data_IF_164778343710
#
_entry.id   IF_164778343710
#
_cell.length_a   1.000
_cell.length_b   1.000
_cell.length_c   1.000
_cell.angle_alpha   90.00
_cell.angle_beta   90.00
_cell.angle_gamma   90.00
#
_symmetry.space_group_name_H-M   'P 1'
#
loop_
_entity.id
_entity.type
_entity.pdbx_description
1 polymer ?
#
# COMPACT_ATOMS: atom_id res chain seq x y z
N UNK A 1 8.46 27.09 -14.02
CA UNK A 1 8.12 25.70 -14.41
C UNK A 1 8.93 24.78 -14.21
N UNK A 2 10.09 24.46 -14.82
CA UNK A 2 10.97 23.56 -14.59
C UNK A 2 11.37 23.29 -12.90
N UNK A 3 11.34 24.88 -12.08
CA UNK A 3 11.59 24.68 -10.64
C UNK A 3 10.39 24.02 -9.74
N UNK A 4 8.90 24.70 -10.44
CA UNK A 4 7.82 24.13 -9.68
C UNK A 4 7.69 22.46 -9.71
N UNK A 5 8.36 21.99 -11.10
CA UNK A 5 8.68 20.61 -11.15
C UNK A 5 9.50 20.18 -9.91
N UNK A 6 10.42 20.53 -10.12
CA UNK A 6 11.94 20.57 -8.85
C UNK A 6 11.09 20.42 -7.76
N UNK A 7 10.47 21.73 -7.26
CA UNK A 7 10.21 21.67 -6.32
C UNK A 7 9.14 20.52 -5.65
N UNK A 8 8.37 19.83 -6.32
CA UNK A 8 7.09 18.99 -6.09
C UNK A 8 8.07 17.33 -6.01
N UNK A 9 8.89 17.69 -6.87
CA UNK A 9 9.90 16.20 -6.62
C UNK A 9 10.46 15.63 -5.16
N UNK A 10 11.03 17.41 -5.00
CA UNK A 10 11.93 17.06 -3.95
C UNK A 10 11.08 17.06 -2.11
N UNK A 11 9.74 17.47 -2.83
CA UNK A 11 8.84 17.61 -1.50
C UNK A 11 8.64 15.71 -1.59
N UNK A 12 8.31 15.20 -2.54
CA UNK A 12 7.86 13.83 -2.19
C UNK A 12 8.96 12.77 -1.88
N UNK A 13 11.07 13.03 -2.60
CA UNK A 13 11.88 12.77 -1.96
C UNK A 13 11.48 12.98 -0.27
N UNK A 14 11.53 14.23 -0.05
CA UNK A 14 11.59 14.38 1.50
C UNK A 14 10.64 13.93 2.54
N UNK A 15 9.21 13.69 1.82
CA UNK A 15 8.22 12.96 2.53
C UNK A 15 8.92 11.22 2.82
N UNK A 16 9.17 10.85 1.73
CA UNK A 16 9.65 9.08 1.60
C UNK A 16 11.20 9.19 2.78
N UNK A 17 11.78 10.27 2.76
CA UNK A 17 12.83 10.16 2.89
C UNK A 17 12.60 10.29 5.12
N UNK A 18 11.53 11.11 5.57
CA UNK A 18 10.51 10.89 6.81
C UNK A 18 10.19 9.63 7.20
N UNK A 19 9.46 8.99 5.88
CA UNK A 19 8.49 7.77 6.43
C UNK A 19 10.15 6.66 6.53
N UNK A 20 10.39 6.75 6.23
CA UNK A 20 11.87 6.09 5.97
C UNK A 20 12.58 5.80 7.70
N UNK A 21 12.86 7.13 7.91
CA UNK A 21 13.76 7.44 9.36
C UNK A 21 12.42 7.59 10.46
N UNK A 22 11.05 7.18 10.14
CA UNK A 22 9.82 6.96 11.25
C UNK A 22 9.89 5.73 11.60
N UNK A 23 10.88 5.20 12.82
CA UNK A 23 10.74 3.54 13.22
C UNK A 23 8.98 3.64 13.78
N UNK A 24 8.16 4.17 14.08
CA UNK A 24 6.99 3.91 14.49
C UNK A 24 5.40 3.41 13.60
N UNK A 25 5.92 4.31 12.70
CA UNK A 25 5.00 4.11 11.15
C UNK A 25 5.88 2.88 10.39
N UNK A 26 7.09 2.67 10.55
CA UNK A 26 8.04 0.99 10.35
C UNK A 26 7.16 0.04 10.81
N UNK A 27 7.41 0.33 12.33
CA UNK A 27 6.55 -0.50 13.02
C UNK A 27 4.69 -0.90 12.97
N UNK A 28 4.06 0.01 12.50
CA UNK A 28 2.83 0.03 12.24
C UNK A 28 2.78 -0.87 11.01
N UNK A 29 3.34 -0.35 10.08
CA UNK A 29 3.27 -1.41 8.37
C UNK A 29 3.38 -2.54 8.98
N UNK A 30 4.63 -2.87 9.61
CA UNK A 30 4.85 -4.50 10.06
C UNK A 30 3.78 -4.98 10.46
N UNK A 31 2.89 -4.65 11.43
CA UNK A 31 1.74 -4.68 12.17
C UNK A 31 0.55 -5.09 11.16
N UNK A 32 0.38 -3.95 10.33
CA UNK A 32 -0.89 -4.30 9.48
C UNK A 32 -0.61 -5.52 8.58
N UNK A 33 0.47 -5.46 7.79
CA UNK A 33 1.18 -6.76 7.02
C UNK A 33 0.73 -8.20 7.81
N UNK A 34 1.18 -8.32 8.90
CA UNK A 34 0.87 -8.95 9.81
C UNK A 34 -0.57 -9.67 10.02
N UNK A 35 -1.46 -9.15 10.07
CA UNK A 35 -2.93 -8.80 10.48
C UNK A 35 -3.06 -9.40 8.99
N UNK A 36 -3.06 -8.75 7.92
CA UNK A 36 -3.45 -9.25 6.31
C UNK A 36 -3.32 -10.73 6.23
N UNK A 37 -1.85 -11.14 6.95
CA UNK A 37 -1.42 -12.81 6.78
C UNK A 37 -1.97 -13.55 7.77
N UNK A 38 -2.71 -13.17 8.84
CA UNK A 38 -2.98 -13.71 9.50
C UNK A 38 -4.91 -14.13 9.28
N UNK A 39 -5.73 -12.92 8.91
CA UNK A 39 -6.59 -13.09 7.94
C UNK A 39 -6.89 -14.14 7.19
N UNK A 40 -5.71 -14.28 5.67
CA UNK A 40 -5.78 -14.86 4.90
C UNK A 40 -5.43 -16.35 5.29
N UNK A 41 -4.91 -16.63 6.39
CA UNK A 41 -4.50 -17.72 6.87
C UNK A 41 -5.54 -18.61 7.42
N UNK A 42 -6.68 -17.55 8.09
CA UNK A 42 -7.67 -18.01 8.92
C UNK A 42 -8.91 -18.08 7.55
N UNK A 43 -8.71 -17.99 6.08
CA UNK A 43 -9.60 -17.96 4.98
C UNK A 43 -10.71 -16.89 5.21
N UNK A 44 -9.73 -15.68 5.93
CA UNK A 44 -10.67 -14.59 5.98
C UNK A 44 -10.29 -13.71 4.54
N UNK A 45 -11.18 -12.59 4.49
CA UNK A 45 -11.06 -11.36 3.50
C UNK A 45 -10.80 -9.97 4.01
N UNK A 46 -9.99 -9.35 2.84
CA UNK A 46 -9.23 -7.94 3.44
C UNK A 46 -10.58 -6.80 2.63
N UNK A 47 -10.93 -6.38 2.96
CA UNK A 47 -11.80 -5.13 1.90
C UNK A 47 -11.21 -3.93 1.98
N UNK A 48 -10.78 -3.04 0.99
CA UNK A 48 -10.19 -1.90 0.74
C UNK A 48 -11.54 -0.69 0.12
N UNK A 49 -11.35 0.51 0.66
CA UNK A 49 -12.08 1.68 0.47
C UNK A 49 -11.71 2.82 0.48
N UNK A 50 -11.82 4.17 -0.11
CA UNK A 50 -10.82 5.13 -0.30
C UNK A 50 -12.21 5.84 -1.17
N UNK A 51 -11.80 6.99 -0.88
CA UNK A 51 -12.46 8.60 -2.04
C UNK A 51 -11.28 9.23 -2.86
N UNK A 52 -12.09 9.27 -3.55
CA UNK A 52 -10.74 9.99 -4.94
C UNK A 52 -9.67 9.09 -5.65
N UNK A 53 -8.24 10.02 -5.27
CA UNK A 53 -7.58 8.97 -5.79
C UNK A 53 -7.04 7.84 -4.38
N UNK A 54 -7.81 7.62 -3.29
CA UNK A 54 -7.53 6.73 -2.40
C UNK A 54 -8.41 5.90 -2.94
N UNK A 55 -9.60 5.77 -3.62
CA UNK A 55 -10.63 5.16 -4.18
C UNK A 55 -9.44 4.09 -5.15
N UNK A 56 -8.82 4.76 -6.32
CA UNK A 56 -7.92 4.14 -7.01
C UNK A 56 -6.75 3.01 -6.43
N UNK A 57 -6.04 3.65 -5.41
CA UNK A 57 -5.41 2.71 -4.44
C UNK A 57 -6.13 1.62 -4.29
N UNK A 58 -6.99 1.77 -3.88
CA UNK A 58 -8.00 0.68 -2.93
C UNK A 58 -8.10 -0.34 -4.25
N UNK A 59 -8.75 -0.09 -5.47
CA UNK A 59 -8.95 -0.71 -6.27
C UNK A 59 -7.41 -1.32 -6.55
N UNK A 60 -6.21 -0.72 -6.80
CA UNK A 60 -5.16 -1.18 -7.11
C UNK A 60 -4.88 -2.14 -6.16
N UNK A 61 -4.32 -2.13 -5.30
CA UNK A 61 -4.06 -3.33 -4.22
C UNK A 61 -5.09 -4.44 -3.83
N UNK A 62 -6.30 -4.27 -4.33
CA UNK A 62 -7.58 -5.13 -4.90
C UNK A 62 -6.97 -6.09 -6.00
N UNK A 63 -6.77 -5.68 -6.79
CA UNK A 63 -6.42 -6.23 -8.27
C UNK A 63 -5.47 -6.91 -8.43
N UNK A 64 -4.22 -6.05 -7.55
CA UNK A 64 -2.96 -7.01 -7.33
C UNK A 64 -2.95 -8.28 -6.33
N UNK A 65 -4.03 -8.42 -5.32
CA UNK A 65 -3.62 -9.72 -4.27
C UNK A 65 -4.76 -10.79 -5.20
N UNK A 66 -6.01 -9.67 -5.63
CA UNK A 66 -6.90 -10.95 -5.81
C UNK A 66 -6.63 -11.51 -7.60
N UNK A 67 -5.66 -11.00 -8.18
CA UNK A 67 -5.20 -11.20 -9.45
C UNK A 67 -3.79 -11.88 -9.03
N UNK A 68 -2.82 -11.09 -9.92
CA UNK A 68 -1.00 -11.46 -9.44
C UNK A 68 -0.53 -9.98 -9.15
N UNK A 69 0.74 -10.11 -8.53
CA UNK A 69 1.89 -9.43 -8.20
C UNK A 69 2.76 -9.56 -8.57
N UNK A 70 4.07 -10.00 -8.12
CA UNK A 70 4.55 -10.12 -8.99
C UNK A 70 5.20 -11.97 -9.28
N UNK A 71 4.33 -12.61 -8.53
CA UNK A 71 4.73 -14.08 -9.04
C UNK A 71 3.92 -14.90 -9.48
N UNK A 72 3.66 -16.16 -9.89
CA UNK A 72 2.38 -16.94 -10.16
C UNK A 72 2.27 -17.47 -8.55
N UNK A 73 0.77 -17.40 -8.52
CA UNK A 73 0.19 -17.74 -7.32
C UNK A 73 -1.42 -18.06 -7.47
N UNK A 74 -2.16 -18.77 -6.64
CA UNK A 74 -3.34 -18.87 -6.16
C UNK A 74 -3.35 -17.16 -5.61
N UNK A 75 -4.77 -16.77 -6.30
CA UNK A 75 -6.05 -15.49 -5.88
C UNK A 75 -6.13 -15.30 -4.20
N UNK A 76 -5.77 -13.94 -3.70
CA UNK A 76 -6.01 -13.79 -2.40
C UNK A 76 -7.50 -13.11 -2.06
N UNK A 77 -8.31 -13.73 -1.26
CA UNK A 77 -9.62 -12.84 -1.31
C UNK A 77 -9.71 -11.84 -0.50
N UNK A 78 -9.57 -10.77 -1.45
CA UNK A 78 -9.35 -8.73 -1.38
C UNK A 78 -10.18 -8.09 -2.66
N UNK A 79 -11.37 -7.61 -1.66
CA UNK A 79 -11.95 -6.45 -3.01
C UNK A 79 -11.36 -4.70 -2.18
#
# INVERSE_FOLDING_TARGET
MKEKMESIISESIRTKQTVLSDQNLLMVMEKVVGACLETFQKNGKILFCGNGGSAADAQHIAGELSGRFFIDREPLFAE
#
